data_IF_576016834707
#
_entry.id   IF_576016834707
#
_cell.length_a   1.000
_cell.length_b   1.000
_cell.length_c   1.000
_cell.angle_alpha   90.00
_cell.angle_beta   90.00
_cell.angle_gamma   90.00
#
_symmetry.space_group_name_H-M   'P 1'
#
loop_
_entity.id
_entity.type
_entity.pdbx_description
1 polymer ?
#
# COMPACT_ATOMS: atom_id res chain seq x y z
N UNK A 1 12.68 -8.32 -17.08
CA UNK A 1 12.86 -7.27 -15.70
C UNK A 1 11.67 -7.01 -15.12
N UNK A 2 12.13 -7.63 -13.08
CA UNK A 2 11.05 -7.32 -12.16
C UNK A 2 10.64 -5.70 -11.99
N UNK A 3 9.75 -5.46 -11.54
CA UNK A 3 8.91 -4.36 -11.27
C UNK A 3 9.27 -3.67 -9.95
N UNK A 4 9.86 -2.54 -10.05
CA UNK A 4 10.35 -1.83 -8.65
C UNK A 4 9.51 -0.34 -8.50
N UNK A 5 8.20 -0.61 -7.42
CA UNK A 5 7.88 0.53 -7.61
C UNK A 5 8.33 1.74 -6.90
N UNK A 6 9.26 1.63 -6.02
CA UNK A 6 10.23 2.90 -5.82
C UNK A 6 10.73 3.72 -7.12
N UNK A 7 10.90 2.85 -8.04
CA UNK A 7 11.61 3.65 -9.64
C UNK A 7 10.03 4.17 -10.31
N UNK A 8 9.17 4.23 -9.74
CA UNK A 8 8.25 4.50 -10.75
C UNK A 8 7.99 6.19 -10.13
N UNK A 9 8.67 6.55 -8.81
CA UNK A 9 8.39 7.90 -8.26
C UNK A 9 9.72 8.86 -8.75
N UNK A 10 9.97 10.04 -8.69
CA UNK A 10 10.57 11.19 -8.71
C UNK A 10 12.12 11.09 -8.02
N UNK A 11 11.99 10.45 -7.01
CA UNK A 11 13.15 10.35 -5.69
C UNK A 11 12.58 9.05 -5.06
N UNK A 12 13.23 7.97 -5.23
CA UNK A 12 13.15 6.65 -5.23
C UNK A 12 13.82 6.25 -3.49
N UNK A 13 14.21 7.16 -3.13
CA UNK A 13 14.96 7.55 -1.67
C UNK A 13 14.07 7.74 -0.79
N UNK A 14 13.60 8.16 -1.45
CA UNK A 14 12.08 8.63 -0.42
C UNK A 14 11.06 8.30 0.07
N UNK A 15 10.96 7.11 -0.62
CA UNK A 15 10.03 5.33 -1.24
C UNK A 15 9.59 4.92 0.36
N UNK A 16 7.78 5.26 0.91
CA UNK A 16 7.90 5.43 2.93
C UNK A 16 8.45 6.03 3.61
N UNK A 17 9.34 7.35 3.44
CA UNK A 17 9.97 8.13 4.09
C UNK A 17 9.02 9.79 4.22
N UNK A 18 8.81 10.26 3.01
CA UNK A 18 8.45 11.23 2.72
C UNK A 18 7.43 11.59 2.86
N UNK A 19 6.71 12.66 3.08
CA UNK A 19 5.08 13.10 3.08
C UNK A 19 4.55 13.09 1.84
N UNK A 20 3.22 12.86 1.85
CA UNK A 20 2.96 13.76 0.59
C UNK A 20 3.51 12.44 -0.65
N UNK A 21 2.30 13.19 -1.64
CA UNK A 21 2.66 12.30 -2.90
C UNK A 21 4.16 12.92 -3.63
N UNK A 22 4.85 11.81 -4.22
CA UNK A 22 6.55 12.46 -4.66
C UNK A 22 5.85 12.15 -6.28
N UNK A 23 6.28 13.05 -7.06
CA UNK A 23 5.93 12.97 -8.34
C UNK A 23 6.48 12.21 -8.88
N UNK A 24 5.83 11.71 -10.36
CA UNK A 24 6.14 10.51 -11.02
C UNK A 24 7.35 10.82 -11.51
N UNK A 25 8.18 9.28 -11.71
CA UNK A 25 9.47 9.77 -12.87
C UNK A 25 9.16 10.07 -13.90
N UNK A 26 10.33 10.38 -14.52
CA UNK A 26 10.71 11.36 -15.81
C UNK A 26 9.95 11.01 -17.17
N UNK A 27 9.62 9.12 -17.02
CA UNK A 27 9.28 8.71 -18.30
C UNK A 27 8.03 8.33 -17.84
N UNK A 28 7.30 8.60 -16.91
CA UNK A 28 6.10 8.33 -16.39
C UNK A 28 4.94 9.93 -15.86
N UNK A 29 3.85 9.17 -16.50
CA UNK A 29 3.12 9.91 -15.88
C UNK A 29 1.81 10.26 -14.40
N UNK A 30 0.76 11.01 -14.30
CA UNK A 30 0.16 10.74 -13.22
C UNK A 30 -0.81 9.91 -13.81
N UNK A 31 -0.94 9.79 -14.59
CA UNK A 31 -2.35 8.46 -14.56
C UNK A 31 -1.73 7.14 -15.56
N UNK A 32 0.06 7.08 -15.53
CA UNK A 32 0.41 5.45 -15.53
C UNK A 32 0.42 4.81 -14.57
N UNK A 33 -0.50 3.63 -14.68
CA UNK A 33 -0.43 2.30 -13.51
C UNK A 33 0.98 2.03 -12.49
N UNK A 34 1.78 2.14 -13.39
CA UNK A 34 3.37 1.87 -12.05
C UNK A 34 3.04 2.72 -11.11
N UNK A 35 3.30 4.47 -11.49
CA UNK A 35 3.39 5.12 -10.90
C UNK A 35 1.71 5.41 -9.54
N UNK A 36 0.52 5.02 -10.02
CA UNK A 36 -0.36 4.86 -9.62
C UNK A 36 -0.28 3.70 -8.32
N UNK A 37 0.18 2.55 -8.77
CA UNK A 37 0.92 1.68 -7.93
C UNK A 37 1.92 2.08 -7.10
N UNK A 38 3.00 2.22 -7.24
CA UNK A 38 3.56 3.17 -6.44
C UNK A 38 3.28 4.17 -5.30
N UNK A 39 2.67 5.39 -5.63
CA UNK A 39 1.44 6.00 -4.80
C UNK A 39 1.40 5.50 -3.78
N UNK A 40 0.43 4.14 -4.44
CA UNK A 40 -0.36 3.55 -3.10
C UNK A 40 0.37 2.46 -2.23
N UNK A 41 1.56 2.10 -2.50
CA UNK A 41 2.33 1.04 -1.79
C UNK A 41 3.49 2.71 -1.32
N UNK A 42 3.44 3.40 -1.51
CA UNK A 42 4.60 4.34 -0.63
C UNK A 42 3.94 4.96 0.29
N UNK A 43 2.38 5.22 0.10
CA UNK A 43 1.13 5.67 1.50
C UNK A 43 1.27 4.53 2.37
N UNK A 44 0.63 3.28 1.61
CA UNK A 44 1.18 1.89 2.80
C UNK A 44 2.29 1.87 3.35
N UNK A 45 3.59 1.64 2.99
CA UNK A 45 4.56 2.04 3.44
C UNK A 45 5.02 3.05 4.77
N UNK A 46 4.83 4.11 4.18
CA UNK A 46 4.93 5.46 5.15
C UNK A 46 3.92 4.77 6.43
N UNK A 47 2.60 4.43 6.33
CA UNK A 47 1.54 4.10 7.21
C UNK A 47 2.41 3.30 8.16
N UNK A 48 2.83 2.29 7.33
CA UNK A 48 2.97 0.79 8.72
C UNK A 48 4.50 1.37 9.00
N UNK A 49 5.20 1.97 8.99
CA UNK A 49 6.68 2.63 9.58
C UNK A 49 6.27 3.99 10.27
N UNK A 50 5.01 4.56 10.32
CA UNK A 50 4.44 5.36 11.63
C UNK A 50 4.15 4.25 12.71
N UNK A 51 3.11 3.85 12.29
CA UNK A 51 2.69 2.79 13.44
C UNK A 51 3.77 1.89 14.00
N UNK A 52 4.68 1.24 13.46
CA UNK A 52 5.88 0.61 13.85
C UNK A 52 6.57 1.72 14.84
N UNK A 53 7.39 3.02 14.28
CA UNK A 53 7.53 4.03 15.41
C UNK A 53 6.72 4.30 16.57
N UNK A 54 5.70 4.65 16.11
CA UNK A 54 4.29 4.42 17.14
C UNK A 54 4.37 3.65 18.26
N UNK A 55 4.81 2.02 18.05
CA UNK A 55 4.51 1.09 18.98
C UNK A 55 6.41 1.02 19.00
N UNK A 56 7.09 1.51 19.25
CA UNK A 56 8.47 1.42 19.26
C UNK A 56 9.25 0.55 18.98
N UNK A 57 8.55 -0.49 17.83
CA UNK A 57 9.03 -1.91 17.34
C UNK A 57 10.24 -1.38 15.77
N UNK A 58 11.31 -2.52 16.19
CA UNK A 58 11.74 -2.27 14.34
C UNK A 58 10.85 -3.05 13.56
N UNK A 59 10.88 -3.39 12.20
CA UNK A 59 10.08 -4.11 11.44
C UNK A 59 10.62 -5.87 11.80
N UNK A 60 11.93 -5.95 11.75
CA UNK A 60 12.11 -7.25 12.14
C UNK A 60 11.97 -7.84 13.54
N UNK A 61 12.30 -6.76 14.53
CA UNK A 61 11.44 -7.46 15.72
C UNK A 61 9.92 -7.53 15.72
N UNK A 62 9.07 -6.39 15.03
CA UNK A 62 7.39 -6.74 14.64
C UNK A 62 7.53 -8.51 14.21
N UNK A 63 8.18 -8.54 13.07
CA UNK A 63 7.95 -9.82 11.97
C UNK A 63 7.88 -10.97 13.07
N UNK A 64 9.06 -10.79 13.79
CA UNK A 64 9.73 -12.15 14.35
C UNK A 64 8.64 -12.52 15.06
N UNK A 65 7.91 -11.36 16.14
CA UNK A 65 6.37 -12.12 17.16
C UNK A 65 5.95 -12.70 16.10
N UNK A 66 5.56 -12.85 14.59
CA UNK A 66 4.35 -13.72 14.03
C UNK A 66 5.29 -14.88 13.00
N UNK A 67 6.87 -14.95 13.22
CA UNK A 67 7.06 -16.14 12.75
C UNK A 67 7.08 -17.42 13.14
N UNK A 68 6.41 -17.82 12.15
CA UNK A 68 5.48 -19.36 12.64
C UNK A 68 3.95 -19.20 11.92
N UNK A 69 3.02 -18.54 12.31
CA UNK A 69 1.98 -18.47 11.43
C UNK A 69 1.95 -18.29 9.77
N UNK A 70 2.36 -17.48 9.45
CA UNK A 70 2.85 -16.81 7.83
C UNK A 70 4.25 -17.40 7.43
N UNK A 71 4.51 -17.39 6.31
CA UNK A 71 5.92 -17.17 5.23
C UNK A 71 6.29 -15.34 4.96
N UNK A 72 5.94 -15.19 6.71
CA UNK A 72 6.76 -13.64 6.70
C UNK A 72 7.83 -13.54 6.97
N UNK A 73 8.86 -13.33 5.54
CA UNK A 73 10.52 -12.80 5.69
C UNK A 73 10.45 -11.59 6.08
N UNK A 74 11.44 -11.00 7.20
CA UNK A 74 11.49 -9.90 7.16
C UNK A 74 12.57 -8.91 6.16
N UNK A 75 13.26 -9.83 5.74
CA UNK A 75 13.83 -9.58 4.44
C UNK A 75 13.15 -9.20 3.36
N UNK A 76 11.82 -9.70 3.41
CA UNK A 76 10.69 -9.85 1.87
C UNK A 76 10.11 -8.38 2.59
N UNK A 77 9.93 -7.77 3.72
CA UNK A 77 9.18 -7.22 4.54
C UNK A 77 9.95 -6.03 4.26
N UNK A 78 11.18 -5.94 4.50
CA UNK A 78 11.78 -4.71 4.49
C UNK A 78 12.18 -4.55 2.88
N UNK A 79 11.86 -5.13 2.10
CA UNK A 79 12.33 -4.92 0.19
C UNK A 79 11.27 -4.33 -0.13
N UNK A 80 9.75 -4.81 0.18
CA UNK A 80 8.50 -4.15 0.37
C UNK A 80 8.45 -2.09 0.82
N UNK A 81 8.48 -2.64 2.35
CA UNK A 81 8.57 -1.44 2.48
C UNK A 81 9.54 -0.47 2.27
N UNK A 82 10.88 -0.56 1.55
CA UNK A 82 11.48 -0.09 0.65
C UNK A 82 11.53 0.18 -1.35
N UNK A 83 10.03 -0.27 -0.98
CA UNK A 83 9.60 -0.44 -3.00
C UNK A 83 10.37 -1.15 -3.51
N UNK A 84 11.17 -1.60 -3.33
CA UNK A 84 12.64 -2.43 -3.66
C UNK A 84 11.59 -3.83 -4.62
N UNK A 85 10.61 -4.27 -3.92
CA UNK A 85 9.33 -4.32 -4.93
C UNK A 85 8.12 -4.65 -4.52
N UNK A 86 6.72 -5.06 -5.26
CA UNK A 86 5.60 -4.92 -4.94
C UNK A 86 5.12 -5.50 -3.68
N UNK A 87 4.25 -4.87 -3.18
CA UNK A 87 3.58 -5.25 -2.25
C UNK A 87 2.24 -6.11 -3.00
N UNK A 88 2.07 -7.38 -1.98
CA UNK A 88 0.67 -7.92 -2.42
C UNK A 88 -0.22 -7.72 -1.28
N UNK A 89 -2.16 -7.97 -2.00
CA UNK A 89 -2.61 -7.48 -1.10
C UNK A 89 -2.46 -8.68 0.19
N UNK A 90 -2.10 -9.64 0.30
CA UNK A 90 -1.92 -9.85 1.69
C UNK A 90 -1.01 -9.46 2.44
N UNK A 91 0.32 -8.73 2.15
CA UNK A 91 0.80 -7.33 2.66
C UNK A 91 -0.29 -6.61 3.31
N UNK A 92 -1.09 -6.01 2.55
CA UNK A 92 -1.80 -5.18 2.73
C UNK A 92 -2.78 -5.79 3.67
N UNK A 93 -3.65 -6.84 3.76
CA UNK A 93 -4.06 -7.60 4.41
C UNK A 93 -3.92 -7.77 5.94
N UNK A 94 -2.21 -8.28 6.20
CA UNK A 94 -1.90 -8.73 6.93
C UNK A 94 -1.54 -7.06 8.21
N UNK A 95 -1.05 -6.34 7.03
CA UNK A 95 -0.53 -5.09 8.02
C UNK A 95 -1.72 -3.98 8.44
N UNK A 96 -2.97 -4.07 7.69
CA UNK A 96 -4.08 -3.67 8.14
C UNK A 96 -5.03 -3.74 8.88
N UNK A 97 -5.14 -5.75 9.94
CA UNK A 97 -5.22 -5.79 10.71
C UNK A 97 -4.31 -5.66 12.08
N UNK A 98 -2.85 -5.76 12.06
CA UNK A 98 -2.57 -5.46 12.41
C UNK A 98 -2.32 -3.55 13.66
N UNK A 99 -2.61 -2.93 12.59
CA UNK A 99 -2.75 -1.62 12.73
C UNK A 99 -3.51 -0.81 11.61
N UNK A 100 -4.94 -0.55 12.24
CA UNK A 100 -6.18 0.11 11.29
C UNK A 100 -5.89 1.24 10.65
N UNK A 101 -4.62 2.12 11.35
CA UNK A 101 -4.51 2.80 10.40
C UNK A 101 -4.05 3.00 8.74
N UNK A 102 -3.28 1.73 8.74
CA UNK A 102 -3.17 1.59 6.81
C UNK A 102 -4.58 1.63 6.34
N UNK A 103 -5.39 1.14 6.78
CA UNK A 103 -6.89 0.90 5.83
C UNK A 103 -7.04 2.44 5.60
N UNK A 104 -6.98 3.34 6.52
CA UNK A 104 -7.60 4.43 6.63
C UNK A 104 -6.80 5.24 5.46
N UNK A 105 -5.61 4.92 5.77
CA UNK A 105 -5.00 6.50 4.93
C UNK A 105 -5.09 5.80 3.29
N UNK A 106 -5.45 4.89 3.21
CA UNK A 106 -5.56 4.21 2.20
C UNK A 106 -7.29 4.39 1.26
N UNK A 107 -7.99 5.08 1.82
CA UNK A 107 -9.19 5.22 1.96
C UNK A 107 -10.18 3.89 1.46
N UNK A 108 -9.43 2.80 2.60
CA UNK A 108 -10.20 1.27 2.54
C UNK A 108 -10.63 1.19 3.86
N UNK A 109 -11.69 1.93 4.26
CA UNK A 109 -12.66 1.59 5.11
C UNK A 109 -13.77 0.43 4.65
N UNK A 110 -14.03 -0.38 5.27
CA UNK A 110 -15.46 -0.97 4.82
C UNK A 110 -16.56 -0.33 4.58
N UNK A 111 -16.95 0.99 5.84
CA UNK A 111 -17.75 1.29 5.60
C UNK A 111 -17.49 2.22 4.55
N UNK A 112 -16.54 2.66 3.43
CA UNK A 112 -16.82 3.48 2.27
C UNK A 112 -16.73 2.59 1.36
N UNK A 113 -16.13 1.74 1.42
CA UNK A 113 -17.05 0.30 0.06
C UNK A 113 -18.82 -0.01 0.42
N UNK A 114 -19.16 0.14 1.57
CA UNK A 114 -20.77 0.06 1.47
C UNK A 114 -21.48 1.75 1.25
N UNK A 115 -20.88 2.86 1.37
CA UNK A 115 -21.16 3.82 1.34
C UNK A 115 -20.86 3.91 -0.38
N UNK A 116 -20.52 3.90 -1.11
CA UNK A 116 -19.61 3.71 -2.46
C UNK A 116 -20.80 2.96 -3.26
N UNK A 117 -21.06 1.54 -2.90
CA UNK A 117 -22.47 0.58 -2.77
C UNK A 117 -23.60 1.12 -3.18
N UNK A 118 -23.91 2.03 -1.59
CA UNK A 118 -25.11 2.27 -1.35
C UNK A 118 -25.11 3.62 -2.38
N UNK A 119 -24.55 4.46 -2.80
CA UNK A 119 -24.42 5.66 -3.73
C UNK A 119 -24.39 5.39 -5.06
N UNK A 120 -23.64 4.04 -5.63
CA UNK A 120 -23.93 3.44 -6.99
C UNK A 120 -25.44 3.12 -6.97
N UNK A 121 -25.93 2.49 -6.22
CA UNK A 121 -27.44 2.16 -5.84
C UNK A 121 -28.21 3.19 -6.46
N UNK A 122 -27.86 4.41 -5.05
CA UNK A 122 -28.77 5.08 -5.02
C UNK A 122 -28.77 6.38 -6.72
N UNK A 123 -27.48 6.03 -7.03
CA UNK A 123 -27.07 6.86 -8.63
C UNK A 123 -27.64 6.11 -10.07
N UNK A 124 -28.71 4.69 -9.64
CA UNK A 124 -29.33 4.03 -10.72
C UNK A 124 -28.33 3.95 -11.84
N UNK A 125 -26.72 3.97 -11.49
CA UNK A 125 -25.72 3.28 -12.46
C UNK A 125 -25.56 1.96 -12.46
N UNK A 126 -26.64 1.43 -12.86
CA UNK A 126 -26.25 -0.15 -12.57
C UNK A 126 -24.64 -0.25 -13.06
N UNK A 127 -24.20 -2.08 -12.91
CA UNK A 127 -23.23 -2.42 -13.22
C UNK A 127 -22.76 -2.63 -13.96
N UNK A 128 -21.66 -2.31 -14.65
CA UNK A 128 -21.37 -1.99 -15.92
C UNK A 128 -21.72 -3.67 -16.54
N UNK A 129 -22.26 -3.95 -17.80
CA UNK A 129 -22.70 -5.43 -18.58
C UNK A 129 -21.14 -5.81 -19.06
N UNK A 130 -21.43 -7.30 -18.32
CA UNK A 130 -20.09 -8.33 -18.48
C UNK A 130 -20.04 -8.32 -19.59
N UNK A 131 -18.50 -7.88 -20.05
CA UNK A 131 -17.66 -7.87 -21.23
C UNK A 131 -18.04 -9.33 -21.95
N UNK A 132 -18.91 -9.92 -22.87
CA UNK A 132 -18.64 -10.81 -23.52
C UNK A 132 -17.33 -10.91 -24.44
#
# INVERSE_FOLDING_TARGET
>A
MKYEPRSALSNPGGFGVLPGAIPPAADLTTSDLRYQGAVLQHAFARRVRLELVSAGKKVSSFVRDFEGDRNLDAARVRRVLRGATSATIEDFAFWGAQFPGVWRDLGLVPQQIADLDARRAASGVGPPPPRG
#
